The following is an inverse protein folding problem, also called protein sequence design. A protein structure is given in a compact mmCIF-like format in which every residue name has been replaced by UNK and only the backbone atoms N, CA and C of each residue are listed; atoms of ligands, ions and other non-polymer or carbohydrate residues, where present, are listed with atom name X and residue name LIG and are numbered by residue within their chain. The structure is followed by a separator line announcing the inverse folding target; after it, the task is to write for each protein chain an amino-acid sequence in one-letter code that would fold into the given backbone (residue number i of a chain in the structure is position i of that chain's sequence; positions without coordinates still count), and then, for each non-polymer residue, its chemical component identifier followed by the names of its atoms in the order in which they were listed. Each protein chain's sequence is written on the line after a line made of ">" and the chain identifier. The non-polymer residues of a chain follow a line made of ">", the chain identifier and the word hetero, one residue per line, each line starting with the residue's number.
data_IF_742125851028
#
_entry.id   IF_742125851028
#
_cell.length_a   1.000
_cell.length_b   1.000
_cell.length_c   1.000
_cell.angle_alpha   90.00
_cell.angle_beta   90.00
_cell.angle_gamma   90.00
#
_symmetry.space_group_name_H-M   'P 1'
#
loop_
_entity.id
_entity.type
_entity.pdbx_description
1 polymer ?
#
# COMPACT_ATOMS: atom_id res chain seq x y z
N UNK A 1 46.50 -26.81 -59.77
CA UNK A 1 47.29 -26.28 -60.71
C UNK A 1 46.22 -25.04 -60.76
N UNK A 2 46.72 -23.15 -60.66
CA UNK A 2 46.67 -22.07 -61.00
C UNK A 2 44.79 -21.60 -60.87
N UNK A 3 45.13 -20.72 -60.81
CA UNK A 3 45.54 -19.12 -60.71
C UNK A 3 44.44 -17.64 -59.97
N UNK A 4 45.05 -16.81 -59.82
CA UNK A 4 44.59 -15.39 -59.39
C UNK A 4 43.42 -15.00 -60.37
N UNK A 5 42.53 -13.98 -60.06
CA UNK A 5 42.99 -12.99 -59.41
C UNK A 5 42.14 -11.43 -60.36
N UNK A 6 41.99 -10.57 -59.30
CA UNK A 6 41.33 -8.88 -59.61
C UNK A 6 40.59 -8.79 -60.06
N UNK A 7 40.15 -7.12 -59.93
CA UNK A 7 39.09 -6.47 -60.13
C UNK A 7 38.46 -5.22 -59.51
N UNK A 8 38.22 -4.03 -59.85
CA UNK A 8 38.50 -2.96 -59.59
C UNK A 8 36.67 -2.34 -59.43
N UNK A 9 36.14 -1.25 -58.10
CA UNK A 9 35.60 0.25 -58.15
C UNK A 9 34.90 0.50 -59.13
N UNK A 10 33.77 1.82 -59.40
CA UNK A 10 32.84 2.30 -58.37
C UNK A 10 31.86 2.67 -59.39
N UNK A 11 30.97 3.57 -58.79
CA UNK A 11 30.04 4.59 -58.75
C UNK A 11 28.38 4.26 -58.62
N UNK A 12 27.28 5.03 -59.00
CA UNK A 12 26.99 6.75 -59.04
C UNK A 12 25.77 7.09 -58.25
N UNK A 13 25.99 8.66 -58.02
CA UNK A 13 24.69 8.66 -57.17
C UNK A 13 23.81 9.76 -57.79
N UNK A 14 22.50 10.12 -56.85
CA UNK A 14 22.00 11.70 -56.85
C UNK A 14 20.30 11.05 -57.99
N UNK A 15 19.21 12.45 -57.42
CA UNK A 15 19.47 13.02 -57.48
C UNK A 15 18.06 13.46 -55.99
N UNK A 16 18.07 14.91 -55.42
CA UNK A 16 16.99 15.49 -54.63
C UNK A 16 15.80 16.00 -55.51
N UNK A 17 14.63 16.31 -54.94
CA UNK A 17 13.70 17.30 -55.36
C UNK A 17 13.34 18.64 -54.79
N UNK A 18 13.27 19.83 -55.38
CA UNK A 18 12.83 21.35 -54.74
C UNK A 18 11.66 21.18 -54.78
N UNK A 19 10.69 22.19 -53.71
CA UNK A 19 9.88 22.82 -53.48
C UNK A 19 9.09 24.13 -52.85
N UNK A 20 9.48 24.95 -53.51
CA UNK A 20 8.74 25.85 -53.57
C UNK A 20 7.09 26.31 -52.63
N UNK A 21 7.42 27.46 -51.59
CA UNK A 21 5.76 28.34 -51.62
C UNK A 21 5.63 28.87 -50.54
N UNK A 22 5.21 30.07 -50.61
CA UNK A 22 4.93 31.46 -49.71
C UNK A 22 3.76 32.18 -50.33
N UNK A 23 2.97 32.91 -49.36
CA UNK A 23 2.98 33.19 -48.26
C UNK A 23 2.03 33.51 -47.44
N UNK A 24 1.90 33.99 -46.06
CA UNK A 24 1.21 34.57 -45.11
C UNK A 24 -0.22 35.15 -44.67
N UNK A 25 -1.35 34.47 -44.02
CA UNK A 25 -1.85 35.70 -43.25
C UNK A 25 -1.99 35.10 -42.28
N UNK A 26 -2.34 34.82 -40.58
CA UNK A 26 -2.32 36.21 -39.62
C UNK A 26 -3.19 35.84 -38.74
N UNK A 27 -3.28 35.80 -37.81
CA UNK A 27 -3.59 36.01 -36.67
C UNK A 27 -2.88 35.57 -34.44
N UNK A 28 -2.49 36.94 -33.96
CA UNK A 28 -2.01 36.10 -32.75
C UNK A 28 -2.78 35.32 -32.14
N UNK A 29 -2.60 35.04 -31.08
CA UNK A 29 -2.86 34.38 -29.60
C UNK A 29 -1.69 34.43 -28.78
N UNK A 30 -0.90 34.51 -28.14
CA UNK A 30 -1.10 33.96 -26.50
C UNK A 30 -0.70 32.94 -25.88
N UNK A 31 0.70 32.63 -25.66
CA UNK A 31 0.95 31.50 -24.66
C UNK A 31 0.39 31.39 -23.30
N UNK A 32 0.21 30.32 -23.20
CA UNK A 32 0.69 29.88 -21.71
C UNK A 32 1.35 29.27 -20.95
N UNK A 33 2.05 30.84 -20.44
CA UNK A 33 3.27 30.03 -19.07
C UNK A 33 2.16 29.51 -18.18
N UNK A 34 2.73 28.06 -17.41
CA UNK A 34 2.87 28.04 -15.56
C UNK A 34 1.08 27.84 -15.34
N UNK A 35 0.66 26.49 -15.14
CA UNK A 35 -0.26 26.07 -14.28
C UNK A 35 0.47 24.48 -13.60
N UNK A 36 1.39 24.38 -12.70
CA UNK A 36 1.98 23.07 -12.07
C UNK A 36 2.14 23.00 -11.01
N UNK A 37 0.88 23.84 -9.92
CA UNK A 37 1.20 22.85 -8.51
C UNK A 37 0.01 23.59 -7.92
N UNK A 38 -1.13 22.61 -8.01
CA UNK A 38 -2.44 22.48 -6.88
C UNK A 38 -3.42 21.70 -7.16
N UNK A 39 -3.02 20.49 -8.03
CA UNK A 39 -4.02 19.81 -8.53
C UNK A 39 -3.90 18.37 -7.38
N UNK A 40 -2.19 18.15 -6.57
CA UNK A 40 -2.27 16.98 -6.42
C UNK A 40 -2.67 16.76 -4.83
N UNK A 41 -3.69 17.42 -4.34
CA UNK A 41 -4.04 17.20 -3.17
C UNK A 41 -4.95 17.17 -3.16
N UNK A 42 -6.15 17.48 -4.12
CA UNK A 42 -7.77 17.20 -4.01
C UNK A 42 -7.57 15.84 -4.84
N UNK A 43 -6.94 15.36 -5.37
CA UNK A 43 -6.96 14.04 -6.48
C UNK A 43 -6.31 12.78 -5.13
N UNK A 44 -6.03 13.30 -4.26
CA UNK A 44 -5.87 12.59 -2.86
C UNK A 44 -6.70 12.25 -2.27
N UNK A 45 -7.82 13.02 -1.85
CA UNK A 45 -9.32 12.87 -1.56
C UNK A 45 -10.08 11.92 -2.51
N UNK A 46 -9.97 11.80 -3.94
CA UNK A 46 -10.51 11.72 -4.50
C UNK A 46 -9.94 10.02 -5.17
N UNK A 47 -8.81 9.80 -4.90
CA UNK A 47 -7.92 8.29 -4.95
C UNK A 47 -8.38 7.73 -3.75
N UNK A 48 -8.61 8.54 -2.84
CA UNK A 48 -8.77 7.57 -1.69
C UNK A 48 -10.19 7.71 -1.59
N UNK A 49 -10.95 8.18 -2.46
CA UNK A 49 -12.45 7.92 -2.45
C UNK A 49 -12.74 7.42 -3.84
N UNK A 50 -12.11 6.91 -4.84
CA UNK A 50 -12.20 6.00 -5.69
C UNK A 50 -11.61 4.37 -5.38
N UNK A 51 -11.05 4.31 -4.02
CA UNK A 51 -10.88 2.76 -3.65
C UNK A 51 -11.84 2.82 -2.51
N UNK A 52 -12.52 3.84 -2.17
CA UNK A 52 -13.65 4.12 -1.37
C UNK A 52 -15.03 3.67 -2.03
N UNK A 53 -15.13 4.31 -3.38
CA UNK A 53 -16.29 3.98 -4.22
C UNK A 53 -16.15 2.92 -5.27
N UNK A 54 -15.06 1.74 -4.81
CA UNK A 54 -15.33 0.49 -5.64
C UNK A 54 -15.76 -0.38 -3.66
N UNK A 55 -15.10 -0.41 -3.27
CA UNK A 55 -15.95 -0.46 -1.78
C UNK A 55 -17.17 -0.17 -1.48
N UNK A 56 -18.02 0.93 -1.96
CA UNK A 56 -18.90 1.46 -1.83
C UNK A 56 -19.84 0.43 -2.71
N UNK A 57 -19.54 0.20 -3.72
CA UNK A 57 -20.76 -0.22 -4.22
C UNK A 57 -20.63 -2.68 -4.40
N UNK A 58 -19.86 -2.64 -3.35
CA UNK A 58 -20.09 -3.84 -2.37
C UNK A 58 -20.81 -3.58 -1.13
N UNK A 59 -20.86 -2.13 -0.70
CA UNK A 59 -21.85 -2.51 1.02
C UNK A 59 -23.26 -2.66 0.66
N UNK A 60 -23.57 -4.54 0.67
CA UNK A 60 -25.05 -4.86 0.44
C UNK A 60 -25.53 -6.06 0.65
N UNK A 61 -24.23 -6.82 0.21
CA UNK A 61 -24.25 -8.16 1.18
C UNK A 61 -23.38 -8.68 2.35
N UNK A 62 -22.91 -8.96 3.39
CA UNK A 62 -22.04 -9.90 4.12
C UNK A 62 -21.70 -10.95 3.21
N UNK A 63 -20.30 -10.81 2.76
CA UNK A 63 -20.01 -11.70 2.30
C UNK A 63 -20.12 -13.55 2.60
N UNK A 64 -20.63 -14.27 2.72
CA UNK A 64 -21.24 -15.43 2.79
C UNK A 64 -19.80 -16.31 3.51
N UNK A 65 -19.26 -15.93 2.71
CA UNK A 65 -17.14 -16.06 2.94
C UNK A 65 -16.75 -15.69 4.61
N UNK A 66 -17.29 -14.60 4.14
CA UNK A 66 -16.53 -13.80 5.87
C UNK A 66 -17.04 -14.24 7.21
N UNK A 67 -18.50 -14.33 6.80
CA UNK A 67 -19.55 -15.14 8.21
C UNK A 67 -18.68 -16.36 8.40
N UNK A 68 -18.47 -17.31 7.33
CA UNK A 68 -17.61 -18.70 7.40
C UNK A 68 -16.02 -18.63 8.31
N UNK A 69 -15.42 -17.45 7.68
CA UNK A 69 -13.89 -17.13 8.42
C UNK A 69 -14.03 -16.38 9.67
N UNK A 70 -15.08 -15.66 9.91
CA UNK A 70 -15.24 -15.21 11.19
C UNK A 70 -15.76 -16.37 12.15
N UNK A 71 -16.62 -17.48 11.96
CA UNK A 71 -17.09 -18.71 12.73
C UNK A 71 -16.10 -19.10 12.71
N UNK A 72 -14.94 -19.12 11.83
CA UNK A 72 -13.37 -20.03 12.17
C UNK A 72 -12.19 -19.70 12.57
N UNK A 73 -12.39 -18.26 12.91
CA UNK A 73 -11.64 -17.43 13.99
C UNK A 73 -12.36 -17.38 15.47
N UNK A 74 -13.53 -17.11 15.62
CA UNK A 74 -14.38 -16.96 16.70
C UNK A 74 -14.27 -18.74 17.10
N UNK A 75 -13.76 -18.96 17.96
CA UNK A 75 -13.18 -20.64 18.03
C UNK A 75 -13.96 -20.82 19.18
N UNK A 76 -14.62 -19.91 20.37
CA UNK A 76 -15.41 -20.17 21.41
C UNK A 76 -17.06 -19.70 21.30
N UNK A 77 -17.45 -19.66 20.05
CA UNK A 77 -18.87 -19.01 19.72
C UNK A 77 -19.25 -18.40 20.54
N UNK A 78 -18.70 -17.32 21.05
CA UNK A 78 -19.01 -16.11 22.21
C UNK A 78 -19.82 -15.35 20.93
N UNK A 79 -19.62 -15.11 19.72
CA UNK A 79 -20.17 -14.13 19.02
C UNK A 79 -19.11 -12.80 18.61
N UNK A 80 -17.78 -12.88 19.44
CA UNK A 80 -16.69 -12.03 19.02
C UNK A 80 -15.43 -12.33 18.95
N UNK A 81 -14.50 -12.12 18.65
CA UNK A 81 -12.58 -12.25 18.44
C UNK A 81 -12.29 -11.23 19.13
N UNK A 82 -11.33 -11.79 19.99
CA UNK A 82 -10.66 -11.94 21.02
C UNK A 82 -9.30 -11.10 20.36
N UNK A 83 -8.05 -10.76 20.91
CA UNK A 83 -6.85 -10.93 20.60
C UNK A 83 -6.36 -12.45 20.62
N UNK A 84 -6.47 -12.91 21.37
CA UNK A 84 -6.24 -14.25 21.80
C UNK A 84 -6.71 -14.87 20.51
N UNK A 85 -7.56 -14.88 20.36
CA UNK A 85 -8.56 -15.68 18.86
C UNK A 85 -7.52 -15.14 18.17
N UNK A 86 -7.27 -14.07 17.44
CA UNK A 86 -6.18 -13.69 16.60
C UNK A 86 -5.20 -14.26 16.17
N UNK A 87 -4.02 -14.17 17.75
CA UNK A 87 -3.20 -14.61 17.81
C UNK A 87 -3.00 -16.39 17.40
N UNK A 88 -4.05 -16.93 17.99
CA UNK A 88 -4.56 -18.17 17.86
C UNK A 88 -4.60 -18.59 15.96
N UNK A 89 -5.58 -18.08 15.57
CA UNK A 89 -5.44 -18.01 14.31
C UNK A 89 -4.11 -18.25 13.34
N UNK A 90 -3.38 -17.00 13.68
CA UNK A 90 -2.29 -16.57 12.84
C UNK A 90 -0.59 -17.27 13.25
N UNK A 91 -1.33 -17.83 14.58
CA UNK A 91 0.36 -18.43 15.10
C UNK A 91 0.99 -18.74 14.25
N UNK A 92 0.81 -20.32 13.12
CA UNK A 92 1.85 -20.44 12.34
C UNK A 92 2.76 -19.45 12.17
N UNK A 93 2.11 -18.32 11.42
CA UNK A 93 2.50 -17.21 10.88
C UNK A 93 3.90 -16.28 11.40
N UNK A 94 3.93 -17.43 12.92
CA UNK A 94 4.59 -16.08 14.39
C UNK A 94 4.13 -14.64 14.41
N UNK A 95 3.07 -14.18 13.98
CA UNK A 95 1.91 -13.16 14.41
C UNK A 95 2.00 -13.16 15.87
N UNK A 96 2.45 -11.61 16.60
CA UNK A 96 2.54 -11.62 17.67
C UNK A 96 1.55 -11.29 18.21
N UNK A 97 1.04 -11.85 19.78
CA UNK A 97 0.00 -10.91 20.08
C UNK A 97 -0.52 -9.32 20.60
N UNK A 98 1.09 -8.55 20.47
CA UNK A 98 1.05 -7.31 20.72
C UNK A 98 0.68 -6.49 19.67
N UNK A 99 1.10 -7.29 17.71
CA UNK A 99 0.78 -7.12 16.21
C UNK A 99 -1.06 -7.18 15.87
N UNK A 100 -1.44 -8.44 17.05
CA UNK A 100 -2.93 -8.84 16.56
C UNK A 100 -3.36 -7.46 17.90
N UNK A 101 -3.44 -7.07 18.50
CA UNK A 101 -4.19 -6.13 19.51
C UNK A 101 -3.56 -4.90 19.04
N UNK A 102 -3.06 -3.99 18.20
CA UNK A 102 -2.23 -3.37 17.09
C UNK A 102 -3.67 -3.45 16.08
N UNK A 103 -3.15 -4.68 15.33
CA UNK A 103 -4.73 -4.66 14.62
C UNK A 103 -6.16 -4.79 14.77
N UNK A 104 -6.36 -5.34 15.63
CA UNK A 104 -7.47 -5.35 16.39
C UNK A 104 -7.89 -3.75 16.58
N UNK A 105 -7.24 -2.79 18.06
CA UNK A 105 -7.01 -1.56 17.91
C UNK A 105 -7.28 -0.28 16.38
N UNK A 106 -6.60 -1.01 16.10
CA UNK A 106 -6.73 0.14 14.30
C UNK A 106 -8.05 0.03 13.80
N UNK A 107 -8.72 -1.70 13.80
CA UNK A 107 -9.97 -1.56 13.56
C UNK A 107 -11.34 -1.52 14.18
N UNK A 108 -11.17 -1.56 15.39
CA UNK A 108 -12.00 -1.64 16.19
C UNK A 108 -11.90 -0.47 17.36
N UNK A 109 -12.95 0.22 18.06
CA UNK A 109 -12.23 0.96 19.33
C UNK A 109 -13.11 0.12 20.92
N UNK A 110 -13.52 -0.95 20.30
CA UNK A 110 -13.54 -1.92 21.24
C UNK A 110 -12.66 -2.74 21.79
N UNK A 111 -12.44 -4.24 22.19
CA UNK A 111 -11.68 -4.95 23.01
C UNK A 111 -12.04 -5.83 21.97
N UNK A 112 -12.48 -6.32 21.05
CA UNK A 112 -13.03 -7.30 20.61
C UNK A 112 -13.80 -6.57 19.40
N UNK A 113 -13.61 -7.53 18.03
CA UNK A 113 -14.24 -7.64 16.79
C UNK A 113 -15.66 -8.52 16.95
N UNK A 114 -16.58 -7.50 16.60
CA UNK A 114 -17.97 -8.44 16.57
C UNK A 114 -18.27 -8.61 15.03
N UNK A 115 -19.90 -9.19 14.75
CA UNK A 115 -20.17 -9.49 13.29
C UNK A 115 -20.26 -8.22 12.07
N UNK A 116 -20.42 -6.49 12.67
CA UNK A 116 -20.18 -5.53 12.19
C UNK A 116 -18.89 -5.36 12.15
N UNK A 117 -18.04 -5.19 12.94
CA UNK A 117 -16.53 -4.88 12.63
C UNK A 117 -15.81 -6.09 11.93
N UNK A 118 -16.55 -7.15 11.84
CA UNK A 118 -15.29 -8.27 11.18
C UNK A 118 -15.14 -7.69 9.84
N UNK A 119 -16.05 -7.36 8.86
CA UNK A 119 -15.79 -7.39 7.49
C UNK A 119 -14.97 -6.66 7.05
N UNK A 120 -14.49 -5.83 8.24
CA UNK A 120 -13.78 -4.70 7.85
C UNK A 120 -11.83 -5.29 7.99
N UNK A 121 -12.11 -5.85 9.14
CA UNK A 121 -10.88 -6.66 9.35
C UNK A 121 -10.14 -7.74 8.55
N UNK A 122 -11.44 -8.22 8.33
CA UNK A 122 -11.08 -9.58 6.84
C UNK A 122 -10.52 -8.79 5.64
N UNK A 123 -11.30 -8.01 5.52
CA UNK A 123 -10.98 -7.29 3.78
C UNK A 123 -9.70 -6.81 4.55
N UNK A 124 -9.08 -6.08 5.27
CA UNK A 124 -7.46 -5.46 5.55
C UNK A 124 -6.55 -6.98 5.40
N UNK A 125 -6.84 -8.19 6.38
CA UNK A 125 -6.19 -9.40 6.44
C UNK A 125 -6.37 -10.13 4.61
N UNK A 126 -7.42 -9.88 3.93
CA UNK A 126 -7.22 -10.42 2.45
C UNK A 126 -6.44 -9.67 1.76
N UNK A 127 -6.83 -8.13 1.70
CA UNK A 127 -5.51 -7.23 1.35
C UNK A 127 -3.96 -7.85 1.93
N UNK A 128 -3.71 -7.60 2.89
CA UNK A 128 -2.43 -7.96 3.12
C UNK A 128 -1.88 -9.29 2.62
N UNK A 129 -3.01 -10.28 2.30
CA UNK A 129 -2.45 -11.33 1.90
C UNK A 129 -2.40 -11.47 0.51
N UNK A 130 -3.27 -10.71 -0.18
CA UNK A 130 -3.06 -10.53 -1.96
C UNK A 130 -1.42 -9.90 -1.96
N UNK A 131 -1.22 -8.84 -1.52
CA UNK A 131 -0.28 -7.95 -1.56
C UNK A 131 1.13 -8.63 -1.42
N UNK A 132 1.02 -9.41 -0.59
CA UNK A 132 1.99 -10.28 -0.14
C UNK A 132 2.59 -11.51 -0.85
N UNK A 133 1.24 -12.17 -1.11
CA UNK A 133 1.42 -13.00 -2.27
C UNK A 133 2.17 -12.87 -3.87
N UNK A 134 1.68 -11.37 -3.88
CA UNK A 134 1.76 -10.52 -4.88
C UNK A 134 3.49 -10.50 -5.46
N UNK A 135 3.69 -9.97 -3.80
CA UNK A 135 5.51 -9.65 -3.83
C UNK A 135 6.25 -10.44 -3.92
N UNK A 136 6.08 -11.76 -3.41
CA UNK A 136 6.66 -13.02 -2.93
C UNK A 136 7.17 -13.44 -4.14
N UNK A 137 6.26 -13.16 -5.52
CA UNK A 137 6.50 -14.12 -6.64
C UNK A 137 6.14 -15.53 -5.98
N UNK A 138 5.72 -16.07 -5.25
CA UNK A 138 6.06 -17.54 -4.78
C UNK A 138 7.09 -17.84 -3.29
N UNK A 139 8.00 -16.52 -3.47
CA UNK A 139 8.23 -17.25 -2.21
C UNK A 139 7.65 -17.23 -0.53
N UNK A 140 8.22 -17.89 0.12
CA UNK A 140 7.73 -17.59 1.71
C UNK A 140 7.94 -16.33 2.19
N UNK A 141 8.85 -15.48 1.86
CA UNK A 141 9.73 -14.20 2.46
C UNK A 141 9.55 -13.32 1.64
N UNK A 142 9.55 -11.75 1.93
CA UNK A 142 9.67 -10.72 1.28
C UNK A 142 10.84 -9.93 1.37
N UNK A 143 11.58 -9.12 1.13
CA UNK A 143 12.93 -8.43 1.26
C UNK A 143 12.32 -7.17 1.07
N UNK A 144 13.43 -6.12 2.07
CA UNK A 144 12.82 -4.78 1.81
C UNK A 144 12.35 -3.85 0.51
N UNK A 145 12.61 -3.95 -0.48
CA UNK A 145 12.48 -3.46 -1.35
C UNK A 145 10.70 -3.89 -1.75
N UNK A 146 10.89 -5.35 -1.89
CA UNK A 146 9.34 -6.13 -1.70
C UNK A 146 8.40 -5.57 -0.26
N UNK A 147 8.62 -5.26 0.44
CA UNK A 147 8.12 -4.66 1.18
C UNK A 147 7.34 -3.09 0.67
N UNK A 148 8.59 -2.41 0.65
CA UNK A 148 8.53 -1.17 0.40
C UNK A 148 7.51 -1.05 -0.98
N UNK A 149 7.41 -1.93 -2.07
CA UNK A 149 5.77 -2.33 -2.87
C UNK A 149 5.05 -2.36 -2.37
N UNK A 150 4.78 -3.77 -1.60
CA UNK A 150 3.92 -3.89 -0.83
C UNK A 150 2.92 -2.91 0.02
N UNK A 151 4.07 -1.83 0.53
CA UNK A 151 3.23 -0.71 1.27
C UNK A 151 2.48 0.14 0.69
N UNK A 152 3.41 0.19 -0.48
CA UNK A 152 2.78 1.07 -1.63
C UNK A 152 1.69 0.71 -2.29
N UNK A 153 1.15 -0.83 -2.71
CA UNK A 153 -0.18 -1.18 -3.24
C UNK A 153 -1.04 -0.94 -2.12
N UNK A 154 -0.63 -1.42 -0.58
CA UNK A 154 -1.72 -0.74 0.38
C UNK A 154 -2.05 0.60 0.56
N UNK A 155 -1.45 1.49 0.17
CA UNK A 155 -1.48 3.32 -0.04
C UNK A 155 -0.99 3.53 1.22
N UNK A 156 -0.23 2.90 2.19
CA UNK A 156 0.81 3.79 3.02
C UNK A 156 1.16 4.79 2.89
N UNK A 157 1.20 5.73 3.40
CA UNK A 157 2.43 6.72 3.45
C UNK A 157 3.78 6.71 3.93
N UNK A 158 4.33 6.13 4.44
CA UNK A 158 5.67 6.00 5.20
C UNK A 158 6.93 6.69 4.50
N UNK A 159 7.30 7.18 5.24
CA UNK A 159 8.95 7.31 4.31
C UNK A 159 9.94 6.07 4.69
N UNK A 160 10.96 5.57 3.52
CA UNK A 160 11.85 5.32 3.50
C UNK A 160 12.63 4.71 4.23
N UNK A 161 13.22 5.60 5.36
CA UNK A 161 13.99 5.19 6.74
C UNK A 161 13.16 4.99 7.87
N UNK A 162 12.06 5.14 7.79
CA UNK A 162 10.78 4.34 8.76
C UNK A 162 10.61 3.10 8.82
N UNK A 163 10.22 2.93 6.90
CA UNK A 163 9.85 1.21 6.66
C UNK A 163 11.41 0.23 6.86
N UNK A 164 12.71 1.18 6.63
CA UNK A 164 13.35 0.06 7.28
C UNK A 164 13.60 -0.31 8.75
N UNK A 165 13.19 1.16 9.42
CA UNK A 165 13.37 0.79 10.71
C UNK A 165 12.22 -1.01 11.46
N UNK A 166 11.23 -0.59 10.28
CA UNK A 166 9.79 -1.46 11.17
C UNK A 166 10.52 -2.71 10.28
N UNK A 167 11.34 -2.62 9.56
CA UNK A 167 11.60 -3.87 8.92
C UNK A 167 12.34 -4.61 9.79
N UNK A 168 13.61 -4.04 10.46
CA UNK A 168 14.43 -4.34 11.17
C UNK A 168 13.89 -4.41 12.75
N UNK A 169 12.79 -4.14 12.95
CA UNK A 169 12.47 -4.60 14.18
C UNK A 169 11.42 -5.59 14.04
N UNK A 170 10.90 -6.17 13.23
CA UNK A 170 9.71 -7.20 12.78
C UNK A 170 10.66 -7.97 12.58
N UNK A 171 11.51 -8.22 11.06
CA UNK A 171 12.70 -9.11 11.00
C UNK A 171 13.82 -9.38 11.06
N UNK A 172 13.63 -10.24 12.88
CA UNK A 172 14.54 -10.10 13.94
C UNK A 172 15.46 -10.84 14.02
N UNK A 173 15.10 -11.89 12.55
CA UNK A 173 16.28 -13.15 12.27
C UNK A 173 16.83 -12.67 10.94
N UNK A 174 16.74 -11.57 10.39
CA UNK A 174 17.41 -11.02 8.85
C UNK A 174 17.04 -11.73 7.94
N UNK A 175 16.40 -12.66 7.67
CA UNK A 175 16.32 -13.84 6.27
C UNK A 175 14.98 -13.18 5.77
N UNK A 176 14.52 -11.79 5.85
CA UNK A 176 13.35 -11.55 4.76
C UNK A 176 12.27 -11.63 6.10
N UNK A 177 11.48 -11.07 5.49
CA UNK A 177 9.93 -10.65 6.13
C UNK A 177 8.90 -11.69 5.53
N UNK A 178 8.83 -12.87 6.92
CA UNK A 178 7.47 -13.42 6.53
C UNK A 178 5.81 -13.04 6.61
N UNK A 179 4.90 -13.47 6.49
CA UNK A 179 3.59 -13.11 6.14
C UNK A 179 3.29 -12.82 7.57
N UNK A 180 3.93 -13.08 9.02
CA UNK A 180 2.97 -12.47 10.24
C UNK A 180 4.34 -11.26 10.88
N UNK A 181 5.30 -11.01 10.06
CA UNK A 181 5.99 -10.22 10.38
C UNK A 181 5.81 -8.95 9.23
N UNK A 182 4.96 -9.21 8.00
CA UNK A 182 4.85 -8.00 7.15
C UNK A 182 3.17 -7.93 7.57
N UNK A 183 2.32 -8.37 8.51
CA UNK A 183 1.25 -8.14 8.80
C UNK A 183 1.33 -7.17 10.00
N UNK A 184 2.41 -7.95 10.97
CA UNK A 184 2.80 -7.00 12.14
C UNK A 184 2.90 -5.33 11.99
N UNK A 185 4.22 -5.23 10.49
CA UNK A 185 4.32 -3.94 10.04
C UNK A 185 3.31 -3.41 9.54
N UNK A 186 1.73 -4.00 8.81
CA UNK A 186 0.82 -3.56 8.16
C UNK A 186 -0.06 -2.73 9.97
N UNK A 187 0.51 -3.63 10.72
CA UNK A 187 -0.77 -3.31 11.93
C UNK A 187 0.01 -2.02 12.74
N UNK A 188 1.24 -1.66 12.72
CA UNK A 188 0.82 -0.92 13.01
C UNK A 188 1.09 0.53 12.10
N UNK A 189 1.14 0.13 11.27
CA UNK A 189 1.12 1.47 9.69
C UNK A 189 -0.77 1.72 10.19
N UNK A 190 -1.29 0.90 10.32
CA UNK A 190 -2.62 1.09 10.56
C UNK A 190 -3.38 1.53 11.58
N UNK A 191 -2.27 1.43 12.72
CA UNK A 191 -2.80 1.89 13.78
C UNK A 191 -2.22 3.08 14.29
N UNK A 192 -1.08 3.63 13.57
CA UNK A 192 -0.56 5.07 13.44
C UNK A 192 -1.66 5.86 12.25
N UNK A 193 -2.20 5.42 11.19
CA UNK A 193 -2.59 5.99 10.54
C UNK A 193 -4.56 5.95 11.04
N UNK A 194 -4.79 5.16 11.68
CA UNK A 194 -6.02 5.52 12.70
C UNK A 194 -5.76 7.08 13.85
N UNK A 195 -4.71 7.17 14.28
CA UNK A 195 -4.24 8.17 14.73
C UNK A 195 -4.02 9.18 14.28
N UNK A 196 -3.20 9.38 12.92
CA UNK A 196 -3.50 10.27 12.31
C UNK A 196 -4.80 11.30 12.04
N UNK A 197 -5.67 10.17 11.64
CA UNK A 197 -6.97 10.81 11.21
C UNK A 197 -7.84 11.16 12.63
N UNK A 198 -7.64 10.71 13.72
CA UNK A 198 -7.95 11.03 14.83
C UNK A 198 -7.90 12.32 15.37
N UNK A 199 -6.06 12.78 15.21
CA UNK A 199 -5.53 14.06 16.03
C UNK A 199 -5.70 15.08 14.94
N UNK A 200 -5.05 14.54 13.94
CA UNK A 200 -4.82 15.41 12.68
C UNK A 200 -6.08 16.17 11.86
N UNK A 201 -7.37 16.45 12.18
CA UNK A 201 -8.59 17.24 11.96
C UNK A 201 -8.18 17.71 10.89
N UNK A 202 -6.96 18.50 10.72
CA UNK A 202 -6.69 20.09 9.58
C UNK A 202 -6.11 18.86 8.06
N UNK A 203 -5.84 17.45 8.64
CA UNK A 203 -4.81 16.63 7.27
C UNK A 203 -3.64 17.49 7.06
N UNK A 204 -3.31 17.96 7.89
CA UNK A 204 -1.83 18.61 7.91
C UNK A 204 -0.63 17.82 7.99
N UNK A 205 -0.73 16.37 8.32
CA UNK A 205 0.27 15.42 8.27
C UNK A 205 1.58 15.75 9.35
N UNK A 206 0.54 16.70 10.32
CA UNK A 206 1.30 16.87 11.83
C UNK A 206 0.83 17.09 12.91
N UNK A 207 0.99 16.39 13.90
CA UNK A 207 0.67 16.80 15.18
C UNK A 207 1.36 17.46 16.41
N UNK A 208 0.67 18.30 16.61
CA UNK A 208 1.27 19.19 18.10
C UNK A 208 0.58 18.83 19.42
N UNK A 209 1.49 18.04 20.16
CA UNK A 209 1.04 17.58 21.06
C UNK A 209 1.74 18.19 22.59
N UNK A 210 1.57 18.08 23.83
CA UNK A 210 1.88 18.37 24.58
C UNK A 210 2.51 17.22 25.24
N UNK A 211 2.88 17.13 26.89
CA UNK A 211 3.72 15.52 27.41
C UNK A 211 2.78 14.88 27.79
N UNK A 212 0.93 15.36 28.03
CA UNK A 212 -0.07 14.57 28.38
C UNK A 212 -0.30 13.82 27.38
N UNK A 213 -0.67 14.59 25.56
CA UNK A 213 -1.02 13.87 24.93
C UNK A 213 -0.10 13.00 24.01
N UNK A 214 1.24 13.26 24.34
CA UNK A 214 2.50 12.04 24.02
C UNK A 214 2.23 10.92 24.57
N UNK A 215 2.21 11.06 26.04
CA UNK A 215 1.93 9.80 27.06
C UNK A 215 0.60 9.22 26.45
N UNK A 216 -0.63 9.99 26.45
CA UNK A 216 -1.65 9.55 25.92
C UNK A 216 -1.52 8.82 24.84
N UNK A 217 -1.46 9.06 23.61
CA UNK A 217 -1.01 8.54 22.63
C UNK A 217 0.17 6.99 22.37
N UNK A 218 1.20 7.57 23.14
CA UNK A 218 2.08 6.22 23.43
C UNK A 218 0.98 4.56 24.34
N UNK A 219 0.07 5.23 24.47
CA UNK A 219 -0.61 4.39 24.89
C UNK A 219 -1.33 3.18 24.17
N UNK A 220 -1.44 4.03 23.05
CA UNK A 220 -2.12 3.45 22.39
C UNK A 220 -1.28 1.94 21.48
N UNK A 221 0.26 1.95 21.79
CA UNK A 221 1.05 1.21 21.60
C UNK A 221 1.55 0.03 22.52
N UNK A 222 0.99 0.17 23.30
CA UNK A 222 1.15 -0.19 24.55
C UNK A 222 0.35 -1.77 25.01
#
# INVERSE_FOLDING_TARGET
>A
MFNQGYGQMPGYGMPQMPGQGMPQMGMGMQQPMGMGMGMAQQSMNMAMGMANNMMGSMMGQVDPMAMARFNALDSDHSGTITVQEIQKAYQQFKFSAQSAKLLLQAVSDKTFIDAQTFPVFDQYIMSFYNVFMQCSMGQQTIQAPQVQQAVMMLNFKVQQPTLMALIQKYDSDHRGVEFGEFMSICAYLLITSKLMTKFDQKNSGILTLDMNGLQALGLWFL
#
